data_IF_912510206250
#
_entry.id   IF_912510206250
#
_cell.length_a   1.000
_cell.length_b   1.000
_cell.length_c   1.000
_cell.angle_alpha   90.00
_cell.angle_beta   90.00
_cell.angle_gamma   90.00
#
_symmetry.space_group_name_H-M   'P 1'
#
loop_
_entity.id
_entity.type
_entity.pdbx_description
1 polymer ?
#
# COMPACT_ATOMS: atom_id res chain seq x y z
N UNK A 1 37.45 -37.86 97.33
CA UNK A 1 36.96 -36.73 96.76
C UNK A 1 38.21 -35.86 96.18
N UNK A 2 39.01 -35.63 95.41
CA UNK A 2 38.78 -34.55 94.24
C UNK A 2 39.86 -33.74 94.82
N UNK A 3 41.05 -33.17 94.48
CA UNK A 3 40.73 -32.32 93.52
C UNK A 3 42.64 -31.99 92.94
N UNK A 4 42.95 -32.39 91.55
CA UNK A 4 44.14 -31.93 91.15
C UNK A 4 44.06 -31.39 89.92
N UNK A 5 44.71 -30.44 89.29
CA UNK A 5 44.36 -29.51 88.18
C UNK A 5 45.18 -29.89 87.05
N UNK A 6 44.49 -29.96 85.69
CA UNK A 6 45.26 -29.65 84.32
C UNK A 6 44.49 -29.01 83.74
N UNK A 7 44.12 -27.59 83.01
CA UNK A 7 45.01 -27.30 81.81
C UNK A 7 44.17 -27.32 80.67
N UNK A 8 44.48 -25.82 80.14
CA UNK A 8 43.21 -25.35 79.26
C UNK A 8 43.12 -25.82 77.64
N UNK A 9 42.35 -24.89 77.28
CA UNK A 9 42.24 -24.90 75.55
C UNK A 9 41.06 -23.77 75.12
N UNK A 10 42.10 -22.71 75.35
CA UNK A 10 41.45 -21.32 74.28
C UNK A 10 41.17 -21.97 72.87
N UNK A 11 39.74 -20.91 72.44
CA UNK A 11 40.59 -20.74 71.26
C UNK A 11 40.04 -21.70 69.94
N UNK A 12 38.92 -21.62 69.30
CA UNK A 12 38.69 -21.35 67.65
C UNK A 12 39.75 -20.74 67.05
N UNK A 13 39.95 -22.36 66.54
CA UNK A 13 40.69 -23.03 65.60
C UNK A 13 40.18 -23.74 64.53
N UNK A 14 39.09 -23.44 64.06
CA UNK A 14 38.32 -23.73 62.72
C UNK A 14 37.42 -22.86 62.21
N UNK A 15 37.81 -21.40 61.37
CA UNK A 15 38.11 -22.09 60.41
C UNK A 15 38.63 -20.97 59.46
N UNK A 16 40.15 -21.22 59.28
CA UNK A 16 40.84 -20.52 58.36
C UNK A 16 40.52 -20.32 56.63
N UNK A 17 39.49 -21.79 56.30
CA UNK A 17 39.16 -21.82 54.90
C UNK A 17 37.91 -21.14 54.62
N UNK A 18 37.06 -21.15 55.61
CA UNK A 18 35.75 -20.16 55.35
C UNK A 18 36.16 -18.85 55.01
N UNK A 19 36.83 -18.04 55.88
CA UNK A 19 38.10 -16.72 55.10
C UNK A 19 38.27 -16.82 54.07
N UNK A 20 38.71 -17.66 53.40
CA UNK A 20 39.16 -17.85 51.85
C UNK A 20 38.16 -17.84 50.90
N UNK A 21 36.82 -17.98 51.56
CA UNK A 21 35.70 -17.98 50.61
C UNK A 21 35.07 -17.34 50.36
N UNK A 22 34.95 -16.39 51.41
CA UNK A 22 34.65 -14.87 51.33
C UNK A 22 34.98 -14.14 50.45
N UNK A 23 36.37 -14.35 50.25
CA UNK A 23 36.99 -13.45 49.02
C UNK A 23 36.95 -13.59 47.69
N UNK A 24 36.28 -14.45 47.11
CA UNK A 24 35.23 -15.06 45.71
C UNK A 24 34.08 -14.05 45.69
N UNK A 25 33.81 -13.39 46.06
CA UNK A 25 32.71 -12.25 46.27
C UNK A 25 32.79 -12.13 44.46
N UNK A 26 32.35 -13.04 43.41
CA UNK A 26 31.50 -12.68 41.85
C UNK A 26 31.66 -11.06 41.52
N UNK A 27 32.34 -10.62 40.95
CA UNK A 27 31.69 -9.04 40.81
C UNK A 27 30.20 -9.46 39.85
N UNK A 28 28.94 -8.58 40.76
CA UNK A 28 28.07 -8.66 40.38
C UNK A 28 28.36 -7.98 39.03
N UNK A 29 27.65 -8.70 38.20
CA UNK A 29 27.93 -8.26 36.36
C UNK A 29 26.31 -7.51 36.72
N UNK A 30 26.50 -5.96 37.03
CA UNK A 30 25.53 -5.17 36.42
C UNK A 30 25.10 -5.37 35.15
N UNK A 31 23.95 -6.37 35.40
CA UNK A 31 23.57 -5.98 33.55
C UNK A 31 23.07 -5.26 33.47
N UNK A 32 23.40 -4.17 33.14
CA UNK A 32 23.22 -3.37 32.51
C UNK A 32 22.68 -3.08 31.66
N UNK A 33 21.25 -2.97 31.78
CA UNK A 33 20.06 -3.04 30.99
C UNK A 33 20.37 -1.32 30.70
N UNK A 34 21.15 -1.01 30.30
CA UNK A 34 21.42 0.31 29.33
C UNK A 34 21.25 -0.66 27.68
N UNK A 35 19.70 -0.42 27.19
CA UNK A 35 19.50 -0.67 25.82
C UNK A 35 21.01 0.34 25.38
N UNK A 36 21.64 0.29 24.72
CA UNK A 36 22.85 0.75 24.18
C UNK A 36 22.21 1.84 23.44
N UNK A 37 22.94 2.81 23.51
CA UNK A 37 22.11 4.11 22.51
C UNK A 37 21.65 4.34 21.30
N UNK A 38 22.83 3.27 20.25
CA UNK A 38 22.11 2.77 19.13
C UNK A 38 20.81 1.96 18.93
N UNK A 39 20.47 1.46 19.65
CA UNK A 39 19.50 0.97 19.60
C UNK A 39 18.02 1.50 19.50
N UNK A 40 18.13 2.39 20.24
CA UNK A 40 16.88 4.02 20.00
C UNK A 40 17.28 4.38 18.66
N UNK A 41 18.07 4.59 18.26
CA UNK A 41 18.20 5.02 17.31
C UNK A 41 17.46 4.44 16.23
N UNK A 42 18.31 2.86 16.10
CA UNK A 42 17.59 1.55 15.49
C UNK A 42 15.67 1.28 15.46
N UNK A 43 15.49 1.69 16.78
CA UNK A 43 14.03 1.97 16.80
C UNK A 43 13.13 3.21 16.19
N UNK A 44 13.78 4.03 16.85
CA UNK A 44 13.35 5.47 15.16
C UNK A 44 13.39 5.13 14.22
N UNK A 45 14.47 4.62 13.69
CA UNK A 45 14.20 4.52 12.10
C UNK A 45 13.63 3.14 11.65
N UNK A 46 13.27 2.41 12.67
CA UNK A 46 12.14 1.18 12.67
C UNK A 46 10.77 1.58 12.47
N UNK A 47 10.33 2.82 13.19
CA UNK A 47 9.28 3.51 13.58
C UNK A 47 8.73 4.26 12.11
N UNK A 48 10.06 5.45 11.27
CA UNK A 48 10.10 5.80 10.34
C UNK A 48 9.39 4.94 9.24
N UNK A 49 10.09 3.97 9.41
CA UNK A 49 10.59 3.10 8.02
C UNK A 49 8.82 2.76 7.92
N UNK A 50 8.41 1.77 9.18
CA UNK A 50 6.86 1.63 9.28
C UNK A 50 5.75 2.65 8.97
N UNK A 51 6.14 3.82 9.57
CA UNK A 51 4.94 4.93 8.96
C UNK A 51 4.88 5.15 7.30
N UNK A 52 6.42 5.30 6.60
CA UNK A 52 6.30 5.43 5.25
C UNK A 52 5.81 3.92 5.02
N UNK A 53 5.67 2.89 5.13
CA UNK A 53 5.35 2.13 4.86
C UNK A 53 4.04 1.73 4.90
N UNK A 54 3.30 2.07 5.51
CA UNK A 54 1.56 2.58 6.49
C UNK A 54 1.48 3.60 5.34
N UNK A 55 1.77 4.77 5.46
CA UNK A 55 1.09 5.61 4.30
C UNK A 55 0.93 5.47 3.03
N UNK A 56 2.13 4.77 2.43
CA UNK A 56 2.33 4.23 1.23
C UNK A 56 0.92 3.32 1.45
N UNK A 57 1.18 2.43 1.85
CA UNK A 57 0.09 1.61 1.79
C UNK A 57 -1.30 2.18 1.98
N UNK A 58 -1.70 2.97 2.92
CA UNK A 58 -2.70 3.57 3.20
C UNK A 58 -3.15 4.04 1.53
N UNK A 59 -2.80 5.16 1.62
CA UNK A 59 -2.16 5.96 0.01
C UNK A 59 -3.42 5.09 -1.24
N UNK A 60 -2.49 3.86 -1.15
CA UNK A 60 -2.60 2.99 -2.37
C UNK A 60 -4.29 1.93 -1.96
N UNK A 61 -4.36 1.94 -0.76
CA UNK A 61 -5.61 1.01 0.02
C UNK A 61 -6.85 2.45 -0.79
N UNK A 62 -6.89 3.74 -0.20
CA UNK A 62 -7.63 4.72 -0.75
C UNK A 62 -7.74 4.73 -2.56
N UNK A 63 -6.70 4.77 -2.91
CA UNK A 63 -6.15 4.29 -4.31
C UNK A 63 -6.91 2.89 -4.97
N UNK A 64 -7.18 2.04 -4.28
CA UNK A 64 -7.84 0.72 -4.98
C UNK A 64 -9.46 1.01 -4.18
N UNK A 65 -9.81 1.79 -3.11
CA UNK A 65 -11.11 1.67 -2.58
C UNK A 65 -12.16 2.50 -3.96
N UNK A 66 -11.66 3.61 -4.54
CA UNK A 66 -12.23 4.42 -5.52
C UNK A 66 -12.65 3.31 -6.92
N UNK A 67 -11.72 2.56 -7.26
CA UNK A 67 -12.45 1.42 -8.23
C UNK A 67 -13.47 0.42 -7.84
N UNK A 68 -13.11 -0.06 -6.08
CA UNK A 68 -14.37 -0.57 -5.60
C UNK A 68 -15.50 -0.23 -5.89
N UNK A 69 -15.43 1.11 -5.16
CA UNK A 69 -16.80 1.89 -5.18
C UNK A 69 -17.25 1.92 -6.60
N UNK A 70 -16.41 1.97 -7.89
CA UNK A 70 -16.97 2.39 -9.00
C UNK A 70 -17.34 1.00 -9.55
N UNK A 71 -16.94 -0.10 -9.18
CA UNK A 71 -17.26 -1.34 -9.58
C UNK A 71 -18.87 -1.58 -9.09
N UNK A 72 -19.04 -1.17 -7.63
CA UNK A 72 -20.09 -1.46 -7.04
C UNK A 72 -21.50 -0.71 -7.74
N UNK A 73 -21.00 0.77 -7.79
CA UNK A 73 -21.99 2.06 -8.80
C UNK A 73 -22.60 1.00 -9.89
N UNK A 74 -21.10 1.03 -11.12
CA UNK A 74 -21.79 0.19 -12.08
C UNK A 74 -22.40 -0.77 -12.11
N UNK A 75 -22.54 -1.50 -10.99
CA UNK A 75 -23.74 -3.24 -11.12
C UNK A 75 -25.13 -2.33 -10.65
N UNK A 76 -25.00 -1.58 -10.28
CA UNK A 76 -26.10 -0.91 -9.92
C UNK A 76 -26.95 0.19 -10.58
N UNK A 77 -25.95 0.41 -11.87
CA UNK A 77 -26.62 0.80 -12.99
C UNK A 77 -27.06 -0.13 -14.57
N UNK A 78 -28.11 0.25 -14.57
CA UNK A 78 -28.62 -0.14 -15.97
C UNK A 78 -27.75 -0.25 -17.38
N UNK A 79 -28.08 -1.07 -17.73
CA UNK A 79 -26.55 -1.48 -18.87
C UNK A 79 -27.38 -0.23 -19.77
N UNK A 80 -28.67 0.38 -19.87
CA UNK A 80 -29.46 1.67 -21.07
C UNK A 80 -28.52 2.81 -20.36
N UNK A 81 -28.53 2.82 -19.37
CA UNK A 81 -28.03 4.40 -18.64
C UNK A 81 -26.24 4.33 -18.98
N UNK A 82 -26.19 4.33 -20.60
CA UNK A 82 -24.81 4.32 -20.84
C UNK A 82 -24.15 5.89 -21.00
N UNK A 83 -25.07 7.36 -20.29
CA UNK A 83 -24.13 8.31 -20.26
C UNK A 83 -23.61 8.33 -18.69
N UNK A 84 -24.96 7.89 -17.73
CA UNK A 84 -24.10 7.24 -16.51
C UNK A 84 -22.64 6.77 -16.27
N UNK A 85 -23.10 5.62 -17.26
CA UNK A 85 -21.79 4.39 -17.46
C UNK A 85 -20.67 5.16 -17.62
N UNK A 86 -20.50 5.89 -18.88
CA UNK A 86 -19.26 6.76 -19.18
C UNK A 86 -19.02 8.36 -18.11
N UNK A 87 -19.98 8.78 -17.96
CA UNK A 87 -19.69 9.51 -16.40
C UNK A 87 -18.53 9.44 -15.11
N UNK A 88 -19.13 7.83 -15.15
CA UNK A 88 -18.57 7.30 -14.02
C UNK A 88 -17.15 6.91 -14.75
N UNK A 89 -17.17 6.39 -15.46
CA UNK A 89 -15.44 5.73 -16.26
C UNK A 89 -14.85 7.60 -15.97
N UNK A 90 -15.27 8.62 -17.14
CA UNK A 90 -14.43 9.94 -16.63
C UNK A 90 -14.12 9.96 -15.39
N UNK A 91 -15.16 9.98 -14.41
CA UNK A 91 -14.79 10.37 -13.23
C UNK A 91 -13.70 9.70 -12.28
N UNK A 92 -13.77 8.40 -12.94
CA UNK A 92 -12.69 7.81 -12.33
C UNK A 92 -11.23 7.84 -12.59
N UNK A 93 -10.44 8.38 -13.90
CA UNK A 93 -10.40 8.52 -14.80
C UNK A 93 -10.06 10.37 -14.22
N UNK A 94 -10.13 11.04 -13.77
CA UNK A 94 -9.88 12.34 -13.42
C UNK A 94 -9.96 11.93 -12.09
N UNK A 95 -10.49 10.80 -11.74
CA UNK A 95 -9.71 10.99 -9.58
C UNK A 95 -7.97 10.40 -9.99
N UNK A 96 -7.78 9.45 -10.71
CA UNK A 96 -6.63 9.01 -11.16
C UNK A 96 -5.48 9.65 -11.58
N UNK A 97 -6.19 10.68 -12.53
CA UNK A 97 -5.00 11.53 -13.82
C UNK A 97 -6.35 13.03 -13.65
N UNK A 98 -5.99 13.42 -12.61
CA UNK A 98 -6.87 15.07 -12.84
C UNK A 98 -6.71 16.07 -13.83
N UNK A 99 -5.27 15.69 -14.60
CA UNK A 99 -4.57 16.36 -15.00
C UNK A 99 -4.40 16.14 -16.90
N UNK A 100 -5.13 14.97 -16.76
CA UNK A 100 -4.95 13.99 -18.31
C UNK A 100 -5.92 14.94 -19.26
N UNK A 101 -5.15 15.33 -20.87
CA UNK A 101 -5.56 15.85 -21.83
C UNK A 101 -7.28 14.78 -22.37
N UNK A 102 -7.00 13.83 -21.77
CA UNK A 102 -8.63 13.36 -22.72
C UNK A 102 -9.94 13.81 -22.31
N UNK A 103 -9.49 14.07 -20.67
CA UNK A 103 -11.03 14.81 -19.92
C UNK A 103 -11.52 15.83 -20.25
N UNK A 104 -10.86 16.51 -21.29
CA UNK A 104 -10.92 17.97 -21.99
C UNK A 104 -11.29 18.06 -23.36
N UNK A 105 -10.72 16.22 -23.77
CA UNK A 105 -10.91 16.36 -25.29
C UNK A 105 -12.43 15.85 -25.42
N UNK A 106 -12.27 15.36 -27.14
CA UNK A 106 -13.94 15.22 -27.71
C UNK A 106 -14.03 13.56 -27.61
N UNK A 107 -15.36 12.90 -27.36
CA UNK A 107 -15.68 12.39 -27.07
C UNK A 107 -15.02 10.98 -28.18
N UNK A 108 -14.46 11.10 -29.64
CA UNK A 108 -13.49 10.08 -30.29
C UNK A 108 -12.48 10.25 -29.66
N UNK A 109 -11.61 11.29 -28.72
CA UNK A 109 -10.52 10.84 -28.60
C UNK A 109 -10.57 9.95 -27.24
N UNK A 110 -11.43 10.37 -26.55
CA UNK A 110 -11.80 9.15 -24.96
C UNK A 110 -12.11 8.27 -25.56
N UNK A 111 -13.03 7.62 -26.84
CA UNK A 111 -12.75 5.58 -27.25
C UNK A 111 -11.83 5.47 -27.60
N UNK A 112 -10.70 6.58 -28.46
CA UNK A 112 -9.51 5.67 -28.97
C UNK A 112 -8.90 5.33 -27.40
N UNK A 113 -8.50 6.56 -26.28
CA UNK A 113 -8.00 5.70 -25.13
C UNK A 113 -8.70 5.09 -24.73
N UNK A 114 -10.35 4.59 -24.60
CA UNK A 114 -10.52 3.62 -24.11
C UNK A 114 -10.41 2.36 -24.38
N UNK A 115 -9.76 2.30 -26.11
CA UNK A 115 -9.86 1.18 -26.84
C UNK A 115 -8.38 0.92 -26.55
N UNK A 116 -7.68 1.90 -26.97
CA UNK A 116 -6.33 1.54 -26.44
C UNK A 116 -6.16 0.92 -24.74
N UNK A 117 -6.88 0.89 -24.14
CA UNK A 117 -6.62 0.06 -22.64
C UNK A 117 -6.87 -1.15 -23.25
N UNK A 118 -7.82 -1.60 -23.67
CA UNK A 118 -8.61 -2.88 -24.10
C UNK A 118 -8.11 -3.43 -25.44
N UNK A 119 -7.60 -3.35 -26.41
CA UNK A 119 -7.05 -3.55 -27.55
C UNK A 119 -8.11 -4.57 -27.98
N UNK A 120 -8.60 -5.77 -27.27
CA UNK A 120 -8.94 -7.21 -27.37
C UNK A 120 -10.29 -7.13 -27.55
N UNK A 121 -11.02 -5.58 -26.86
CA UNK A 121 -12.66 -5.75 -27.27
C UNK A 121 -12.76 -4.34 -27.48
N UNK A 122 -13.78 -4.58 -28.73
CA UNK A 122 -13.79 -3.73 -29.74
C UNK A 122 -15.96 -2.66 -28.79
N UNK A 123 -15.04 -2.00 -28.94
CA UNK A 123 -16.27 -0.98 -28.33
C UNK A 123 -17.12 0.17 -29.44
N UNK A 124 -18.61 -0.14 -29.34
CA UNK A 124 -19.09 0.55 -30.43
C UNK A 124 -19.00 2.03 -30.55
N UNK A 125 -18.96 2.47 -31.61
CA UNK A 125 -19.05 4.07 -31.53
C UNK A 125 -19.87 4.65 -30.25
N UNK A 126 -18.71 5.40 -29.48
CA UNK A 126 -19.42 5.97 -28.54
C UNK A 126 -20.25 7.27 -28.45
N UNK A 127 -19.91 8.63 -29.55
CA UNK A 127 -20.55 9.10 -29.91
C UNK A 127 -21.87 8.31 -30.07
N UNK A 128 -22.36 7.46 -30.83
CA UNK A 128 -23.47 7.28 -32.08
C UNK A 128 -24.03 6.67 -30.51
N UNK A 129 -23.35 5.65 -29.77
CA UNK A 129 -24.42 5.06 -28.39
C UNK A 129 -24.76 6.37 -27.28
N UNK A 130 -24.21 7.65 -27.13
CA UNK A 130 -24.44 8.87 -26.43
C UNK A 130 -25.52 9.65 -26.63
N UNK A 131 -25.62 9.86 -28.11
CA UNK A 131 -26.33 11.20 -29.05
C UNK A 131 -27.48 10.58 -29.50
N UNK A 132 -27.41 9.09 -30.10
CA UNK A 132 -28.44 8.92 -30.83
C UNK A 132 -28.96 8.07 -29.84
N UNK A 133 -31.10 8.36 -30.19
CA UNK A 133 -31.83 7.64 -29.44
C UNK A 133 -32.28 6.31 -30.07
N UNK A 134 -31.44 5.60 -30.96
CA UNK A 134 -31.64 4.48 -31.67
C UNK A 134 -30.51 3.99 -31.07
N UNK A 135 -30.77 3.10 -30.30
CA UNK A 135 -29.59 2.17 -29.83
C UNK A 135 -30.10 0.61 -29.49
N UNK A 136 -29.23 -0.35 -30.25
CA UNK A 136 -29.64 -1.80 -29.58
C UNK A 136 -29.46 -1.97 -28.60
N UNK A 137 -30.40 -2.98 -27.67
CA UNK A 137 -29.97 -2.98 -26.40
C UNK A 137 -28.40 -3.98 -26.55
N UNK A 138 -28.21 -4.67 -27.24
CA UNK A 138 -27.43 -5.30 -27.83
C UNK A 138 -25.79 -4.52 -27.56
N UNK A 139 -25.91 -3.37 -28.30
CA UNK A 139 -24.86 -2.68 -28.51
C UNK A 139 -24.66 -1.69 -27.14
N UNK A 140 -25.59 -1.78 -26.14
CA UNK A 140 -25.85 -1.10 -24.53
C UNK A 140 -25.17 -2.09 -23.71
N UNK A 141 -25.86 -3.13 -24.10
CA UNK A 141 -25.03 -4.36 -23.18
C UNK A 141 -23.75 -4.50 -23.42
N UNK A 142 -23.15 -4.57 -24.63
CA UNK A 142 -21.46 -4.54 -25.02
C UNK A 142 -20.93 -3.45 -24.48
N UNK A 143 -21.25 -2.36 -24.59
CA UNK A 143 -20.58 -0.97 -23.61
C UNK A 143 -20.45 -1.20 -22.47
N UNK A 144 -21.79 -1.67 -21.65
CA UNK A 144 -21.90 -2.14 -20.50
C UNK A 144 -20.74 -3.32 -20.08
N UNK A 145 -20.39 -4.33 -20.37
CA UNK A 145 -19.61 -5.34 -20.45
C UNK A 145 -17.97 -4.80 -20.54
N UNK A 146 -18.16 -3.95 -21.44
CA UNK A 146 -16.78 -3.82 -21.79
C UNK A 146 -16.23 -2.63 -20.59
N UNK A 147 -17.18 -1.98 -20.25
CA UNK A 147 -17.07 -0.99 -19.06
C UNK A 147 -16.77 -1.87 -17.56
N UNK A 148 -17.57 -3.03 -17.50
CA UNK A 148 -17.48 -4.09 -16.71
C UNK A 148 -15.54 -5.06 -16.62
N UNK A 149 -15.22 -5.04 -17.59
CA UNK A 149 -13.96 -5.44 -18.03
C UNK A 149 -12.71 -4.34 -18.04
N UNK A 150 -12.94 -3.09 -18.69
CA UNK A 150 -12.05 -1.91 -18.55
C UNK A 150 -12.20 -1.92 -16.94
N UNK A 151 -13.24 -1.79 -15.71
CA UNK A 151 -13.09 -1.37 -14.23
C UNK A 151 -12.22 -2.32 -13.58
N UNK A 152 -12.27 -3.64 -14.24
CA UNK A 152 -11.65 -4.95 -13.54
C UNK A 152 -10.42 -4.88 -13.76
N UNK A 153 -9.75 -4.78 -15.15
CA UNK A 153 -8.57 -4.89 -15.53
C UNK A 153 -7.98 -3.08 -15.92
N UNK A 154 -8.56 -2.21 -14.94
CA UNK A 154 -8.20 -0.82 -14.95
C UNK A 154 -7.32 -1.06 -13.91
N UNK A 155 -6.09 -0.43 -14.09
CA UNK A 155 -4.83 -0.19 -13.03
C UNK A 155 -4.61 1.63 -12.88
N UNK A 156 -4.50 1.95 -11.76
CA UNK A 156 -4.36 3.49 -11.45
C UNK A 156 -3.02 4.03 -12.09
N UNK A 157 -1.96 2.82 -11.70
CA UNK A 157 -0.40 3.09 -12.44
C UNK A 157 -0.76 3.32 -13.91
N UNK A 158 -1.62 2.23 -14.68
CA UNK A 158 -1.60 2.64 -15.75
C UNK A 158 -2.21 3.46 -16.10
N UNK A 159 -3.06 4.14 -15.50
CA UNK A 159 -3.84 5.65 -16.00
C UNK A 159 -2.81 7.03 -15.75
N UNK A 160 -1.90 6.29 -14.40
CA UNK A 160 -1.23 7.38 -14.25
C UNK A 160 -0.28 7.59 -15.48
N UNK A 161 0.15 6.83 -15.53
CA UNK A 161 1.83 6.53 -16.70
C UNK A 161 1.29 6.73 -17.54
N UNK A 162 0.13 6.74 -18.63
CA UNK A 162 0.19 6.65 -20.14
C UNK A 162 -0.19 8.22 -20.34
N UNK A 163 0.91 9.56 -19.37
CA UNK A 163 1.08 10.49 -19.74
C UNK A 163 2.58 10.98 -20.03
N UNK A 164 3.10 9.44 -20.38
CA UNK A 164 4.51 9.52 -20.58
C UNK A 164 4.99 9.23 -22.18
N UNK A 165 4.03 8.50 -22.84
CA UNK A 165 4.92 8.16 -24.26
C UNK A 165 4.54 9.09 -25.41
N UNK A 166 2.99 10.11 -24.98
CA UNK A 166 2.86 10.41 -26.26
C UNK A 166 3.25 11.83 -26.09
N UNK A 167 4.13 12.57 -25.50
CA UNK A 167 5.16 13.49 -25.89
C UNK A 167 6.93 13.47 -26.48
N UNK A 168 6.35 12.13 -27.24
CA UNK A 168 7.63 12.16 -28.26
C UNK A 168 7.11 12.83 -29.74
N UNK A 169 7.67 14.19 -29.78
CA UNK A 169 7.37 14.93 -31.10
C UNK A 169 8.13 13.71 -32.55
N UNK A 170 7.54 13.33 -33.16
CA UNK A 170 8.10 12.76 -34.38
C UNK A 170 7.88 14.10 -34.96
N UNK A 171 9.46 14.45 -34.38
CA UNK A 171 9.77 16.31 -35.37
C UNK A 171 10.81 16.04 -35.79
N UNK A 172 11.65 15.24 -36.39
CA UNK A 172 12.95 14.93 -37.08
C UNK A 172 13.41 14.16 -37.89
N UNK A 173 12.55 15.40 -39.20
CA UNK A 173 12.93 14.69 -40.74
C UNK A 173 12.53 16.53 -41.33
N UNK A 174 13.46 17.05 -40.92
CA UNK A 174 14.02 18.16 -41.82
C UNK A 174 15.74 18.50 -41.80
#
# INVERSE_FOLDING_TARGET
MSVESIMPTSGAAESPLLQQLADIAEPAYLLSWQIPVGAYILMLMAIVLLAIIITKMIKRWYFLAAKRQAISLLTQLDPAAISQINQLLKRLVQHYAPKHPVLSSNTDSWQTFLQQQLPNQRIPALKALLYQPVTTPEQQQQFYQFAQCWLKQCHPAAIANWLTPQLKPEVADV
#
